data_IF_269816917922
#
_entry.id   IF_269816917922
#
_cell.length_a   1.000
_cell.length_b   1.000
_cell.length_c   1.000
_cell.angle_alpha   90.00
_cell.angle_beta   90.00
_cell.angle_gamma   90.00
#
_symmetry.space_group_name_H-M   'P 1'
#
loop_
_entity.id
_entity.type
_entity.pdbx_description
1 polymer ?
#
# COMPACT_ATOMS: atom_id res chain seq x y z
N UNK A 1 14.03 -21.12 -3.53
CA UNK A 1 12.44 -20.49 -2.85
C UNK A 1 12.09 -19.88 -3.75
N UNK A 2 10.27 -19.79 -3.30
CA UNK A 2 9.53 -18.76 -4.18
C UNK A 2 9.56 -17.24 -3.91
N UNK A 3 11.21 -16.90 -3.98
CA UNK A 3 10.57 -15.48 -4.20
C UNK A 3 11.39 -14.78 -5.20
N UNK A 4 10.89 -13.73 -5.73
CA UNK A 4 11.24 -13.07 -7.15
C UNK A 4 12.31 -12.28 -6.83
N UNK A 5 13.58 -12.83 -7.95
CA UNK A 5 14.43 -11.46 -8.06
C UNK A 5 15.27 -11.46 -9.27
N UNK A 6 16.14 -10.74 -9.24
CA UNK A 6 17.07 -10.48 -10.38
C UNK A 6 18.20 -11.30 -9.91
N UNK A 7 18.50 -12.69 -10.54
CA UNK A 7 19.89 -13.31 -10.73
C UNK A 7 19.75 -14.35 -11.79
N UNK A 8 20.73 -15.11 -11.92
CA UNK A 8 20.78 -16.30 -12.78
C UNK A 8 19.80 -17.21 -12.24
N UNK A 9 19.90 -17.66 -10.94
CA UNK A 9 18.84 -18.67 -10.84
C UNK A 9 17.73 -18.00 -10.73
N UNK A 10 17.34 -16.76 -10.60
CA UNK A 10 15.56 -16.39 -11.00
C UNK A 10 15.67 -16.17 -11.97
N UNK A 11 16.65 -15.64 -13.00
CA UNK A 11 15.64 -15.88 -14.35
C UNK A 11 15.69 -17.59 -15.04
N UNK A 12 16.21 -18.35 -14.34
CA UNK A 12 15.88 -20.17 -14.80
C UNK A 12 14.50 -20.16 -14.19
N UNK A 13 13.93 -19.55 -13.45
CA UNK A 13 13.11 -20.13 -12.02
C UNK A 13 12.32 -19.30 -12.81
N UNK A 14 12.29 -18.01 -13.39
CA UNK A 14 10.89 -17.52 -14.51
C UNK A 14 10.68 -18.14 -15.29
N UNK A 15 12.17 -18.32 -16.27
CA UNK A 15 11.55 -19.50 -17.85
C UNK A 15 10.56 -20.84 -16.85
N UNK A 16 11.32 -21.35 -15.94
CA UNK A 16 10.36 -22.94 -15.81
C UNK A 16 9.10 -22.30 -15.34
N UNK A 17 8.86 -21.06 -14.46
CA UNK A 17 7.38 -20.80 -14.14
C UNK A 17 6.47 -20.40 -15.06
N UNK A 18 7.02 -19.27 -16.73
CA UNK A 18 6.32 -19.05 -17.77
C UNK A 18 6.47 -20.71 -18.47
N UNK A 19 7.02 -21.87 -18.51
CA UNK A 19 6.96 -23.09 -19.50
C UNK A 19 5.82 -23.68 -18.24
N UNK A 20 5.79 -23.96 -16.91
CA UNK A 20 4.89 -24.40 -16.06
C UNK A 20 3.25 -23.57 -16.62
N UNK A 21 3.44 -22.32 -16.14
CA UNK A 21 2.15 -21.16 -16.53
C UNK A 21 1.63 -21.68 -18.10
N UNK A 22 2.58 -21.57 -18.94
CA UNK A 22 1.71 -22.33 -20.44
C UNK A 22 1.35 -23.76 -20.09
N UNK A 23 1.67 -24.55 -19.50
CA UNK A 23 1.23 -25.79 -19.57
C UNK A 23 0.05 -26.38 -18.63
N UNK A 24 0.18 -25.15 -17.69
CA UNK A 24 -0.52 -26.46 -16.06
C UNK A 24 -1.70 -25.02 -15.26
N UNK A 25 -0.99 -23.91 -16.03
CA UNK A 25 -2.17 -22.40 -15.72
C UNK A 25 -1.62 -22.42 -14.30
N UNK A 26 -0.93 -22.51 -13.25
CA UNK A 26 -0.43 -22.18 -11.98
C UNK A 26 1.16 -22.08 -12.08
N UNK A 27 1.41 -21.95 -10.21
CA UNK A 27 2.74 -21.76 -10.13
C UNK A 27 3.00 -20.29 -10.00
N UNK A 28 4.01 -19.81 -9.86
CA UNK A 28 4.81 -18.53 -10.25
C UNK A 28 4.45 -17.48 -11.08
N UNK A 29 4.11 -18.34 -12.49
CA UNK A 29 3.76 -17.39 -13.45
C UNK A 29 2.16 -17.06 -13.26
N UNK A 30 1.94 -17.22 -12.65
CA UNK A 30 0.03 -17.12 -11.87
C UNK A 30 -0.40 -16.12 -11.19
N UNK A 31 1.20 -16.06 -10.55
CA UNK A 31 1.01 -14.49 -9.15
C UNK A 31 0.18 -13.48 -9.47
N UNK A 32 -0.28 -12.49 -8.76
CA UNK A 32 -0.97 -11.56 -8.75
C UNK A 32 0.54 -10.51 -7.47
N UNK A 33 1.10 -11.50 -7.10
CA UNK A 33 2.51 -10.93 -6.59
C UNK A 33 2.03 -9.99 -5.12
N UNK A 34 0.89 -10.10 -4.46
CA UNK A 34 -0.13 -9.98 -3.31
C UNK A 34 -0.43 -10.89 -2.78
N UNK A 35 0.54 -12.29 -2.55
CA UNK A 35 0.10 -13.65 -2.00
C UNK A 35 -0.91 -13.65 -1.00
N UNK A 36 -0.74 -12.58 -0.28
CA UNK A 36 -1.25 -12.72 1.04
C UNK A 36 -1.91 -11.50 1.59
N UNK A 37 -2.78 -11.46 2.43
CA UNK A 37 -3.06 -10.03 3.32
C UNK A 37 -3.49 -10.44 4.50
N UNK A 38 -3.36 -9.65 5.30
CA UNK A 38 -3.84 -9.55 6.53
C UNK A 38 -4.46 -8.50 7.28
N UNK A 39 -5.34 -8.40 8.17
CA UNK A 39 -6.37 -7.60 8.64
C UNK A 39 -5.75 -7.41 10.21
N UNK A 40 -5.81 -6.53 10.57
CA UNK A 40 -5.24 -6.31 12.25
C UNK A 40 -6.23 -5.50 12.61
N UNK A 41 -6.82 -5.70 14.26
CA UNK A 41 -7.26 -4.34 15.09
C UNK A 41 -6.03 -4.55 15.87
N UNK A 42 -5.39 -2.68 16.32
CA UNK A 42 -4.54 -2.49 17.21
C UNK A 42 -4.82 -2.14 18.35
N UNK A 43 -6.02 -2.14 18.22
CA UNK A 43 -6.81 -2.07 19.99
C UNK A 43 -7.63 -3.34 20.04
N UNK A 44 -7.77 -3.66 21.09
CA UNK A 44 -8.82 -4.87 21.51
C UNK A 44 -10.44 -4.41 21.46
N UNK A 45 -10.51 -3.25 21.55
CA UNK A 45 -12.04 -2.46 21.40
C UNK A 45 -12.27 -2.35 20.27
N UNK A 46 -11.33 -1.86 18.86
CA UNK A 46 -11.45 -1.95 17.81
C UNK A 46 -12.85 -2.71 17.28
N UNK A 47 -13.69 -2.13 16.71
CA UNK A 47 -14.94 -2.57 15.84
C UNK A 47 -14.44 -3.11 14.86
N UNK A 48 -13.23 -2.83 14.03
CA UNK A 48 -12.77 -3.60 12.93
C UNK A 48 -11.47 -3.27 12.46
N UNK A 49 -10.66 -3.96 11.89
CA UNK A 49 -9.29 -3.46 11.35
C UNK A 49 -8.84 -2.31 10.99
N UNK A 50 -8.13 -1.42 11.42
CA UNK A 50 -7.40 -0.58 11.25
C UNK A 50 -6.40 -0.22 10.17
N UNK A 51 -5.58 -1.28 10.38
CA UNK A 51 -4.08 -1.82 9.65
C UNK A 51 -4.62 -2.70 8.72
N UNK A 52 -4.15 -2.97 7.23
CA UNK A 52 -3.77 -4.37 6.68
C UNK A 52 -2.13 -4.21 6.15
N UNK A 53 -1.83 -5.71 6.35
CA UNK A 53 -0.49 -5.98 5.75
C UNK A 53 -0.65 -6.54 4.48
N UNK A 54 0.04 -6.21 3.50
CA UNK A 54 -0.09 -7.16 2.23
C UNK A 54 1.98 -7.62 1.77
N UNK A 55 1.66 -9.46 1.73
CA UNK A 55 2.75 -10.09 1.75
C UNK A 55 2.97 -9.70 -0.07
N UNK A 56 4.13 -9.25 0.05
CA UNK A 56 4.77 -9.12 -1.84
C UNK A 56 5.93 -10.28 -2.09
N UNK A 57 5.70 -10.74 -2.99
CA UNK A 57 6.89 -12.16 -2.88
C UNK A 57 8.15 -11.28 -4.11
N UNK A 58 7.88 -10.07 -3.69
CA UNK A 58 9.34 -9.31 -4.31
C UNK A 58 9.89 -8.33 -3.22
N UNK A 59 10.98 -7.82 -3.51
CA UNK A 59 11.27 -6.80 -2.76
C UNK A 59 10.39 -5.34 -3.47
N UNK A 60 9.66 -4.53 -3.02
CA UNK A 60 9.03 -3.54 -3.32
C UNK A 60 9.81 -2.02 -2.96
N UNK A 61 10.54 -1.42 -3.65
CA UNK A 61 11.12 0.11 -2.94
C UNK A 61 10.51 0.86 -3.99
N UNK A 62 10.16 2.33 -3.79
CA UNK A 62 9.74 3.15 -4.56
C UNK A 62 8.55 2.99 -5.69
N UNK A 63 7.58 1.98 -5.02
CA UNK A 63 6.72 1.54 -6.46
C UNK A 63 7.20 0.87 -7.78
N UNK A 64 8.32 0.25 -7.03
CA UNK A 64 8.93 -0.50 -8.47
C UNK A 64 9.84 0.45 -9.06
N UNK A 65 10.21 1.71 -9.45
CA UNK A 65 11.70 2.31 -9.33
C UNK A 65 12.89 2.17 -9.10
N UNK A 66 13.12 1.59 -7.72
CA UNK A 66 14.14 0.83 -7.20
C UNK A 66 14.12 -0.31 -7.36
N UNK A 67 15.31 -0.99 -7.87
CA UNK A 67 15.38 -2.27 -8.19
C UNK A 67 16.30 -3.05 -7.58
N UNK A 68 15.80 -3.78 -6.73
CA UNK A 68 16.44 -4.97 -5.79
C UNK A 68 17.02 -5.91 -6.72
N UNK A 69 18.10 -6.26 -6.67
CA UNK A 69 18.96 -7.20 -8.15
C UNK A 69 18.93 -8.42 -7.01
N UNK A 70 18.39 -9.04 -6.37
CA UNK A 70 18.45 -9.88 -5.56
C UNK A 70 17.38 -10.73 -4.80
N UNK A 71 17.11 -11.76 -4.47
CA UNK A 71 15.77 -12.45 -3.79
C UNK A 71 15.27 -11.74 -2.74
N UNK A 72 13.80 -11.53 -2.49
CA UNK A 72 13.06 -10.87 -1.34
C UNK A 72 11.86 -10.98 -1.29
N UNK A 73 11.68 -10.60 0.05
CA UNK A 73 9.91 -10.66 0.04
C UNK A 73 9.64 -8.91 0.65
N UNK A 74 8.80 -7.92 0.54
CA UNK A 74 8.04 -6.74 1.10
C UNK A 74 6.80 -7.49 2.12
N UNK A 75 6.57 -6.71 3.12
CA UNK A 75 5.39 -6.53 3.73
C UNK A 75 5.01 -5.19 3.48
N UNK A 76 3.79 -4.70 2.89
CA UNK A 76 3.05 -3.49 2.56
C UNK A 76 2.06 -3.12 3.60
N UNK A 77 2.52 -2.12 4.63
CA UNK A 77 1.81 -2.00 5.73
C UNK A 77 0.70 -1.07 5.33
N UNK A 78 -0.60 -1.04 5.33
CA UNK A 78 -1.77 -0.29 4.79
C UNK A 78 -2.63 0.28 5.99
N UNK A 79 -2.93 1.96 5.84
CA UNK A 79 -3.85 2.34 6.85
C UNK A 79 -5.23 2.60 6.32
N UNK A 80 -5.64 1.64 6.79
CA UNK A 80 -7.30 1.60 6.62
C UNK A 80 -8.23 2.42 6.04
N UNK A 81 -7.92 3.15 6.96
CA UNK A 81 -9.09 5.03 7.04
C UNK A 81 -8.45 5.30 7.60
N UNK A 82 -7.69 6.10 7.52
CA UNK A 82 -6.91 7.43 6.98
C UNK A 82 -7.88 8.81 7.66
N UNK A 83 -7.62 9.04 8.57
CA UNK A 83 -8.61 10.81 8.81
C UNK A 83 -7.64 12.02 7.62
N UNK A 84 -6.50 12.01 7.54
CA UNK A 84 -6.26 12.89 6.63
C UNK A 84 -6.68 13.36 5.79
N UNK A 85 -6.81 14.70 5.05
CA UNK A 85 -7.50 14.81 3.69
C UNK A 85 -6.61 15.88 3.22
N UNK A 86 -6.54 15.15 1.80
CA UNK A 86 -5.46 16.03 0.66
C UNK A 86 -7.02 16.69 -0.05
N UNK A 87 -6.16 17.15 -1.16
CA UNK A 87 -6.81 17.90 -2.52
C UNK A 87 -6.03 17.22 -3.60
N UNK A 88 -7.38 17.53 -4.41
CA UNK A 88 -6.69 17.49 -6.27
C UNK A 88 -7.41 18.53 -6.71
N UNK A 89 -6.32 19.57 -7.21
CA UNK A 89 -6.72 20.81 -7.92
C UNK A 89 -6.59 20.99 -9.65
N UNK A 90 -6.82 21.74 -10.31
CA UNK A 90 -6.82 22.50 -11.78
C UNK A 90 -5.02 23.10 -11.56
N UNK A 91 -4.28 22.73 -12.10
CA UNK A 91 -2.85 23.78 -12.14
C UNK A 91 -3.34 24.92 -12.72
N UNK A 92 -4.28 24.42 -14.49
CA UNK A 92 -4.02 25.54 -15.33
C UNK A 92 -5.93 25.25 -15.78
N UNK A 93 -6.30 26.29 -17.03
CA UNK A 93 -7.26 26.01 -17.86
C UNK A 93 -6.93 25.24 -18.87
N UNK A 94 -5.43 24.77 -19.04
CA UNK A 94 -5.13 23.91 -19.90
C UNK A 94 -6.20 22.16 -19.31
N UNK A 95 -6.57 21.77 -19.99
CA UNK A 95 -7.21 20.29 -20.12
C UNK A 95 -6.44 19.24 -19.85
N UNK A 96 -5.01 19.60 -20.82
CA UNK A 96 -3.93 18.59 -20.29
C UNK A 96 -2.62 19.11 -19.75
N UNK A 97 -3.27 19.90 -18.68
CA UNK A 97 -2.03 20.40 -17.98
C UNK A 97 -2.16 18.90 -16.51
N UNK A 98 -1.12 18.46 -16.05
CA UNK A 98 -1.13 17.72 -14.53
C UNK A 98 -2.16 18.15 -13.55
N UNK A 99 -2.75 17.63 -12.81
CA UNK A 99 -3.20 18.64 -11.70
C UNK A 99 -2.47 18.35 -10.62
N UNK A 100 -3.13 19.25 -9.89
CA UNK A 100 -2.41 19.16 -8.51
C UNK A 100 -2.67 18.14 -7.58
N UNK A 101 -1.65 17.58 -7.19
CA UNK A 101 -2.49 16.52 -6.12
C UNK A 101 -1.25 16.50 -5.25
N UNK A 102 -2.06 16.96 -3.79
CA UNK A 102 -1.42 16.86 -2.03
C UNK A 102 -2.45 16.32 -1.68
N UNK A 103 -1.62 14.75 -0.99
CA UNK A 103 -2.00 13.62 -0.22
C UNK A 103 -1.94 14.11 1.14
N UNK A 104 -1.38 15.05 1.53
CA UNK A 104 -1.51 15.69 2.83
C UNK A 104 -1.19 14.00 3.96
N UNK A 105 -0.60 13.42 3.32
CA UNK A 105 -0.27 12.31 4.65
C UNK A 105 0.07 12.58 5.80
N UNK A 106 -0.84 11.78 7.11
CA UNK A 106 -0.30 12.07 8.25
C UNK A 106 -0.83 13.61 8.75
N UNK A 107 -1.87 14.25 7.94
CA UNK A 107 -2.03 15.24 8.44
C UNK A 107 -2.84 15.80 9.81
N UNK A 108 -3.41 14.41 9.88
CA UNK A 108 -4.43 14.38 11.42
C UNK A 108 -3.70 13.51 12.15
N UNK A 109 -3.88 13.80 13.47
CA UNK A 109 -2.77 13.64 14.76
C UNK A 109 -2.69 11.81 14.77
N UNK A 110 -3.94 11.12 14.39
CA UNK A 110 -4.08 10.23 15.06
C UNK A 110 -3.63 8.86 13.92
N UNK A 111 -3.43 9.27 12.36
CA UNK A 111 -2.66 8.82 11.36
C UNK A 111 -1.42 8.12 11.54
N UNK A 112 -0.61 9.03 12.11
CA UNK A 112 1.08 8.54 11.85
C UNK A 112 0.91 7.83 13.13
N UNK A 113 -0.08 7.93 14.55
CA UNK A 113 0.98 6.56 15.71
C UNK A 113 -0.34 5.47 15.40
N UNK A 114 -0.71 5.55 14.71
CA UNK A 114 -1.74 3.99 14.14
C UNK A 114 -0.62 3.82 13.14
N UNK A 115 -0.21 4.10 12.43
CA UNK A 115 0.45 3.42 11.17
C UNK A 115 1.47 3.34 11.69
N UNK A 116 2.48 3.77 13.37
CA UNK A 116 3.71 3.04 13.98
C UNK A 116 2.75 1.68 14.68
N UNK A 117 1.97 1.70 14.99
CA UNK A 117 1.10 0.62 15.62
C UNK A 117 1.27 -0.47 14.80
N UNK A 118 1.13 -0.25 13.85
CA UNK A 118 0.83 -1.35 12.87
C UNK A 118 1.88 -1.50 12.14
N UNK A 119 2.92 -1.25 11.55
CA UNK A 119 4.45 -1.17 11.36
C UNK A 119 5.15 -2.26 12.53
N UNK A 120 5.05 -1.60 13.74
CA UNK A 120 5.28 -2.58 14.85
C UNK A 120 5.33 -3.90 15.23
N UNK A 121 3.70 -3.76 14.61
CA UNK A 121 3.23 -5.37 14.79
C UNK A 121 3.14 -6.35 13.59
N UNK A 122 3.72 -5.54 12.45
CA UNK A 122 4.08 -6.64 11.20
C UNK A 122 5.81 -6.94 12.26
N UNK A 123 6.41 -6.17 12.16
CA UNK A 123 8.21 -6.28 12.43
C UNK A 123 8.07 -7.21 13.63
N UNK A 124 7.24 -7.22 14.58
CA UNK A 124 7.06 -8.49 15.35
C UNK A 124 6.29 -9.61 15.18
N UNK A 125 5.46 -10.22 13.94
CA UNK A 125 5.58 -10.90 13.39
C UNK A 125 6.67 -11.58 12.48
N UNK A 126 7.28 -10.37 12.03
CA UNK A 126 8.93 -11.06 10.95
C UNK A 126 9.34 -11.62 12.10
N UNK A 127 10.11 -11.27 13.06
CA UNK A 127 10.46 -11.42 14.40
C UNK A 127 10.22 -12.94 15.18
N UNK A 128 9.45 -13.20 14.42
CA UNK A 128 8.93 -14.73 14.90
C UNK A 128 9.83 -15.79 14.95
N UNK A 129 9.88 -16.84 15.28
CA UNK A 129 11.23 -18.15 14.81
C UNK A 129 10.40 -18.56 13.53
N UNK A 130 9.33 -18.57 13.24
CA UNK A 130 9.05 -19.39 11.82
C UNK A 130 9.50 -18.44 10.50
N UNK A 131 9.35 -16.84 11.11
CA UNK A 131 9.60 -16.04 10.05
C UNK A 131 11.06 -15.85 9.70
N UNK A 132 11.97 -15.52 10.96
CA UNK A 132 13.42 -15.06 10.83
C UNK A 132 14.01 -16.04 10.94
N UNK A 133 13.96 -17.49 10.57
CA UNK A 133 14.68 -18.40 10.18
C UNK A 133 14.90 -17.99 8.43
N UNK A 134 13.86 -18.02 8.24
CA UNK A 134 13.52 -17.39 6.45
C UNK A 134 13.90 -16.35 5.91
N UNK A 135 14.63 -15.08 6.93
CA UNK A 135 15.29 -13.91 6.52
C UNK A 135 16.26 -13.83 7.09
N UNK A 136 16.87 -13.22 5.74
CA UNK A 136 18.31 -13.40 6.10
C UNK A 136 19.03 -11.53 6.39
N UNK A 137 18.35 -10.96 6.21
CA UNK A 137 18.64 -9.45 6.41
C UNK A 137 17.14 -8.56 5.97
N UNK A 138 16.93 -7.74 7.39
CA UNK A 138 16.20 -6.72 7.25
C UNK A 138 16.69 -5.62 6.21
N UNK A 139 15.98 -5.18 5.09
CA UNK A 139 16.59 -4.23 4.23
C UNK A 139 16.47 -2.67 4.89
N UNK A 140 15.42 -2.38 5.41
CA UNK A 140 14.40 -0.92 5.73
C UNK A 140 14.12 -0.68 6.82
N UNK A 141 14.42 -1.47 7.76
CA UNK A 141 13.58 -1.60 9.10
C UNK A 141 14.63 -1.38 10.47
N UNK A 142 15.88 -2.31 10.02
CA UNK A 142 16.94 -2.71 10.71
C UNK A 142 17.24 -1.75 12.04
N UNK A 143 17.30 -0.58 11.53
CA UNK A 143 17.32 0.17 12.88
C UNK A 143 16.46 0.78 13.72
N UNK A 144 15.53 0.74 12.99
CA UNK A 144 13.90 1.38 13.73
C UNK A 144 13.73 0.80 15.27
N UNK A 145 14.07 1.36 16.22
CA UNK A 145 14.01 0.90 17.76
C UNK A 145 12.93 1.48 18.58
N UNK A 146 13.03 2.77 18.22
CA UNK A 146 12.11 3.66 19.00
C UNK A 146 10.28 3.85 18.40
N UNK A 147 9.52 4.63 18.80
CA UNK A 147 8.30 4.76 17.98
C UNK A 147 9.01 5.90 17.01
N UNK A 148 9.51 7.38 17.64
CA UNK A 148 10.07 7.83 16.66
C UNK A 148 11.28 7.38 15.18
N UNK A 149 11.47 6.82 15.56
CA UNK A 149 12.29 5.74 14.41
C UNK A 149 11.19 5.15 13.33
N UNK A 150 10.33 4.78 13.97
CA UNK A 150 9.27 4.36 13.22
C UNK A 150 8.07 5.02 12.32
N UNK A 151 8.03 6.43 13.08
CA UNK A 151 7.80 7.58 12.58
C UNK A 151 7.71 8.22 11.53
N UNK A 152 9.47 8.36 11.77
CA UNK A 152 10.39 8.60 10.62
C UNK A 152 10.42 7.92 8.65
N UNK A 153 10.30 6.87 9.44
CA UNK A 153 10.63 5.86 8.47
C UNK A 153 8.99 5.92 7.69
N UNK A 154 7.86 5.93 8.90
CA UNK A 154 7.02 5.91 7.92
C UNK A 154 6.58 7.68 7.11
N UNK A 155 6.59 8.15 7.72
CA UNK A 155 6.77 9.72 6.56
C UNK A 155 7.58 9.59 5.60
N UNK A 156 8.80 8.87 5.44
CA UNK A 156 9.91 8.76 4.24
C UNK A 156 9.45 8.03 3.61
N UNK A 157 8.76 7.26 3.93
CA UNK A 157 8.00 6.01 2.93
C UNK A 157 6.84 5.74 2.66
N UNK A 158 6.08 6.50 3.30
CA UNK A 158 4.63 6.65 2.92
C UNK A 158 4.66 7.25 1.35
N UNK A 159 3.01 6.10 1.18
CA UNK A 159 2.87 6.50 -0.44
C UNK A 159 1.82 5.97 -0.43
N UNK A 160 0.96 6.07 -1.97
CA UNK A 160 -0.57 5.80 -2.45
C UNK A 160 -0.34 4.39 -2.82
N UNK A 161 -1.70 3.43 -2.27
CA UNK A 161 -1.58 1.72 -2.88
C UNK A 161 -2.74 2.52 -3.88
N UNK A 162 -2.61 3.29 -4.67
CA UNK A 162 -3.35 3.86 -6.09
C UNK A 162 -5.04 3.71 -5.76
N UNK A 163 -5.71 3.86 -4.75
CA UNK A 163 -6.98 3.97 -4.17
C UNK A 163 -7.47 5.12 -3.33
N UNK A 164 -7.02 5.80 -4.46
CA UNK A 164 -7.71 7.23 -3.53
C UNK A 164 -9.83 7.32 -3.81
N UNK A 165 -9.94 8.26 -2.46
CA UNK A 165 -11.36 8.39 -2.55
C UNK A 165 -11.77 9.19 -2.22
N UNK A 166 -12.80 9.66 -1.90
CA UNK A 166 -13.45 11.03 -1.81
C UNK A 166 -13.31 12.45 -2.52
N UNK A 167 -12.64 11.97 -4.09
CA UNK A 167 -12.68 13.82 -4.72
C UNK A 167 -14.30 13.86 -5.33
N UNK A 168 -15.04 12.35 -5.39
CA UNK A 168 -16.26 12.64 -5.79
C UNK A 168 -17.19 11.96 -5.08
N UNK A 169 -17.28 13.05 -3.90
CA UNK A 169 -17.67 11.56 -2.11
C UNK A 169 -19.38 12.03 -2.80
N UNK A 170 -20.04 11.28 -2.54
CA UNK A 170 -21.65 10.85 -2.58
C UNK A 170 -22.04 11.40 -1.10
N UNK A 171 -23.30 12.54 -1.20
CA UNK A 171 -24.14 12.80 0.17
C UNK A 171 -24.71 13.77 -0.50
N UNK A 172 -26.19 14.01 1.02
CA UNK A 172 -27.23 14.63 -0.05
C UNK A 172 -27.10 16.67 0.48
N UNK A 173 -25.65 16.93 1.01
CA UNK A 173 -25.07 17.65 0.88
C UNK A 173 -24.71 18.50 0.38
N UNK A 174 -24.61 19.32 -0.89
CA UNK A 174 -23.88 19.55 -1.94
C UNK A 174 -23.02 20.80 -1.39
N UNK A 175 -22.95 21.07 -0.11
CA UNK A 175 -21.69 22.25 0.76
C UNK A 175 -19.96 20.88 0.81
N UNK A 176 -20.82 19.86 1.31
CA UNK A 176 -19.99 18.81 1.50
C UNK A 176 -19.50 17.78 0.14
N UNK A 177 -20.70 17.36 -0.66
CA UNK A 177 -20.31 16.11 -1.31
C UNK A 177 -20.91 16.86 -3.14
N UNK A 178 -20.22 16.29 -3.72
CA UNK A 178 -19.68 16.51 -5.52
C UNK A 178 -21.47 16.07 -6.35
N UNK A 179 -21.79 14.35 -5.77
CA UNK A 179 -22.91 14.12 -6.25
C UNK A 179 -23.84 13.49 -5.44
N UNK A 180 -25.17 13.13 -5.75
CA UNK A 180 -26.15 12.55 -4.51
C UNK A 180 -26.14 11.26 -4.80
N UNK A 181 -27.15 10.42 -4.10
CA UNK A 181 -27.19 9.24 -3.64
C UNK A 181 -27.48 8.38 -5.58
N UNK A 182 -27.94 9.18 -6.29
CA UNK A 182 -28.18 8.64 -7.71
C UNK A 182 -27.11 8.92 -8.74
N UNK A 183 -25.65 9.55 -8.23
CA UNK A 183 -24.40 9.82 -8.36
C UNK A 183 -24.46 11.60 -9.92
N UNK A 184 -26.18 11.88 -9.34
CA UNK A 184 -25.55 13.08 -9.94
C UNK A 184 -24.77 14.49 -9.32
N UNK A 185 -24.07 14.90 -10.44
CA UNK A 185 -23.35 16.30 -10.01
C UNK A 185 -24.19 17.63 -9.05
N UNK A 186 -24.21 17.90 -7.90
CA UNK A 186 -25.23 18.50 -7.45
C UNK A 186 -24.38 20.22 -8.44
N UNK A 187 -25.93 20.53 -8.60
CA UNK A 187 -25.84 22.23 -8.94
C UNK A 187 -25.45 21.79 -10.50
N UNK A 188 -25.43 20.89 -11.48
CA UNK A 188 -25.08 20.99 -12.81
C UNK A 188 -26.45 19.52 -13.14
N UNK A 189 -26.90 19.83 -14.52
CA UNK A 189 -27.60 18.81 -15.61
C UNK A 189 -27.20 18.19 -16.31
N UNK A 190 -27.38 16.88 -16.37
CA UNK A 190 -27.03 16.08 -17.32
C UNK A 190 -25.38 14.97 -17.03
N UNK A 191 -24.95 15.73 -15.96
CA UNK A 191 -23.65 14.89 -15.69
C UNK A 191 -23.93 14.50 -14.13
N UNK A 192 -23.24 13.01 -14.29
CA UNK A 192 -22.92 11.67 -13.29
C UNK A 192 -21.59 11.79 -13.08
N UNK A 193 -21.17 11.23 -12.19
CA UNK A 193 -19.74 10.70 -12.10
C UNK A 193 -19.83 9.44 -11.09
#
# INVERSE_FOLDING_TARGET
PNLMGISPTGALALLQAVRRWRKERRGMGATNFGELSGYFCLRPDSPRPEVQCQFVIGVALDHGRDVYAKHGMSIVTILLRPKSRGSVRLASTDPLADPLIDFRYFSHPDDLPTMVAGLRRIAGIMKTPTMSRRIKRDLLTAHCRTDEDWAEFARNRAGTVYHPVGSCRMGSDPSDAVVDARLRVHGLQGLRV
#
